data_IF_497030700017
#
_entry.id   IF_497030700017
#
_cell.length_a   1.000
_cell.length_b   1.000
_cell.length_c   1.000
_cell.angle_alpha   90.00
_cell.angle_beta   90.00
_cell.angle_gamma   90.00
#
_symmetry.space_group_name_H-M   'P 1'
#
loop_
_entity.id
_entity.type
_entity.pdbx_description
1 polymer ?
#
# COMPACT_ATOMS: atom_id res chain seq x y z
N UNK A 1 -9.04 6.59 2.51
CA UNK A 1 -7.65 7.15 1.82
C UNK A 1 -8.30 7.68 0.57
N UNK A 2 -7.06 8.77 0.47
CA UNK A 2 -7.36 9.00 -1.36
C UNK A 2 -5.97 8.73 -1.87
N UNK A 3 -4.52 9.70 -1.76
CA UNK A 3 -3.16 9.57 -1.68
C UNK A 3 -2.79 8.04 -1.28
N UNK A 4 -2.15 7.49 -1.38
CA UNK A 4 -1.43 6.18 -0.54
C UNK A 4 -0.23 5.63 -1.15
N UNK A 5 0.91 5.06 -0.66
CA UNK A 5 1.69 4.49 -0.95
C UNK A 5 2.28 3.15 -0.14
N UNK A 6 3.14 2.21 -1.01
CA UNK A 6 3.02 0.74 -0.16
C UNK A 6 4.87 0.81 -0.47
N UNK A 7 5.44 -0.02 0.24
CA UNK A 7 6.30 -0.33 0.89
C UNK A 7 7.10 -1.74 1.10
N UNK A 8 7.60 -2.22 0.81
CA UNK A 8 8.42 -3.55 1.48
C UNK A 8 9.09 -2.99 2.31
N UNK A 9 9.13 -4.32 3.33
CA UNK A 9 10.25 -4.54 4.64
C UNK A 9 10.57 -5.84 4.49
N UNK A 10 11.69 -5.95 4.82
CA UNK A 10 12.74 -7.21 4.76
C UNK A 10 12.63 -8.47 6.19
N UNK A 11 12.86 -6.99 7.14
CA UNK A 11 13.08 -7.53 8.67
C UNK A 11 12.37 -6.79 9.56
N UNK A 12 11.17 -6.62 9.17
CA UNK A 12 9.95 -5.86 10.03
C UNK A 12 9.28 -4.18 9.68
N UNK A 13 8.98 -3.94 10.97
CA UNK A 13 8.88 -2.33 10.97
C UNK A 13 10.19 -1.56 11.75
N UNK A 14 11.14 -0.97 11.63
CA UNK A 14 12.18 -0.49 12.38
C UNK A 14 12.43 0.48 11.66
N UNK A 15 13.69 1.57 11.80
CA UNK A 15 14.05 2.70 11.48
C UNK A 15 14.10 2.74 9.88
N UNK A 16 14.31 1.30 9.66
CA UNK A 16 14.90 1.20 7.90
C UNK A 16 13.91 1.95 7.31
N UNK A 17 13.73 2.47 6.19
CA UNK A 17 13.47 3.20 5.02
C UNK A 17 13.09 1.66 4.04
N UNK A 18 12.01 1.43 3.87
CA UNK A 18 11.29 0.33 3.24
C UNK A 18 11.30 0.24 2.14
N UNK A 19 11.86 -0.55 1.14
CA UNK A 19 11.86 -0.77 -0.12
C UNK A 19 10.33 0.00 -1.29
N UNK A 20 10.55 1.08 -2.02
CA UNK A 20 9.29 2.17 -2.33
C UNK A 20 8.88 1.22 -3.87
N UNK A 21 7.07 0.40 -3.22
CA UNK A 21 6.64 -0.21 -4.05
C UNK A 21 5.48 0.22 -5.24
N UNK A 22 5.08 1.28 -4.65
CA UNK A 22 4.15 2.35 -5.66
C UNK A 22 3.48 3.44 -4.75
N UNK A 23 3.19 4.02 -5.70
CA UNK A 23 2.19 5.19 -5.30
C UNK A 23 0.75 4.97 -5.73
N UNK A 24 -0.30 5.20 -5.31
CA UNK A 24 -1.43 5.05 -5.86
C UNK A 24 -2.70 5.90 -5.30
N UNK A 25 -3.77 5.84 -6.25
CA UNK A 25 -5.21 7.05 -5.50
C UNK A 25 -6.37 5.89 -5.19
N UNK A 26 -6.79 5.79 -4.27
CA UNK A 26 -8.28 5.44 -4.03
C UNK A 26 -9.17 6.27 -4.78
N UNK A 27 -9.89 5.61 -6.10
CA UNK A 27 -11.23 6.77 -6.14
C UNK A 27 -12.10 6.53 -5.38
N UNK A 28 -13.28 7.44 -4.84
CA UNK A 28 -14.12 7.59 -4.30
C UNK A 28 -15.25 7.53 -5.03
N UNK A 29 -15.49 7.77 -6.37
CA UNK A 29 -16.61 7.49 -7.15
C UNK A 29 -16.02 6.18 -7.69
N UNK A 30 -15.31 5.33 -8.05
CA UNK A 30 -15.10 4.56 -8.01
C UNK A 30 -15.78 2.61 -7.19
N UNK A 31 -15.61 1.81 -7.93
CA UNK A 31 -16.05 0.63 -7.24
C UNK A 31 -14.88 0.47 -5.76
N UNK A 32 -16.11 0.02 -4.55
CA UNK A 32 -15.79 -0.23 -3.42
C UNK A 32 -14.23 -1.01 -3.07
N UNK A 33 -14.37 -1.74 -4.20
CA UNK A 33 -12.70 -3.18 -4.31
C UNK A 33 -12.04 -2.94 -5.48
N UNK A 34 -11.03 -1.89 -5.13
CA UNK A 34 -9.98 -1.08 -6.61
C UNK A 34 -8.92 -2.21 -6.03
N UNK A 35 -8.40 -2.09 -6.90
CA UNK A 35 -6.89 -3.49 -7.31
C UNK A 35 -5.95 -2.66 -7.98
N UNK A 36 -4.28 -2.24 -7.51
CA UNK A 36 -3.57 -1.70 -8.10
C UNK A 36 -2.42 -2.59 -7.98
N UNK A 37 -1.69 -2.63 -9.35
CA UNK A 37 -0.53 -3.68 -9.69
C UNK A 37 0.64 -3.06 -9.43
N UNK A 38 1.19 -3.26 -8.68
CA UNK A 38 2.99 -3.01 -8.54
C UNK A 38 3.70 -3.30 -9.88
N UNK A 39 4.57 -2.23 -10.22
CA UNK A 39 5.24 -2.37 -11.93
C UNK A 39 6.56 -3.58 -11.40
N UNK A 40 7.00 -3.76 -12.59
CA UNK A 40 7.62 -5.32 -12.40
C UNK A 40 8.52 -5.10 -11.94
N UNK A 41 9.21 -4.16 -12.12
CA UNK A 41 11.07 -3.94 -11.54
C UNK A 41 11.04 -3.96 -10.17
N UNK A 42 10.17 -4.43 -9.37
CA UNK A 42 10.27 -4.63 -7.92
C UNK A 42 9.70 -6.20 -7.48
N UNK A 43 11.03 -7.23 -8.24
CA UNK A 43 11.13 -8.30 -7.95
C UNK A 43 11.91 -9.21 -6.65
N UNK A 44 12.22 -8.19 -5.71
CA UNK A 44 12.11 -8.64 -4.57
C UNK A 44 11.41 -8.98 -3.92
N UNK A 45 11.64 -10.05 -2.65
CA UNK A 45 10.66 -10.70 -1.46
C UNK A 45 10.16 -9.65 -0.40
N UNK A 46 9.33 -9.90 -0.16
CA UNK A 46 9.29 -8.83 1.43
C UNK A 46 7.95 -9.66 2.22
N UNK A 47 8.94 -9.82 3.29
CA UNK A 47 8.07 -10.23 4.62
C UNK A 47 6.68 -9.94 5.20
N UNK A 48 7.47 -8.27 4.78
CA UNK A 48 6.32 -7.41 5.60
C UNK A 48 6.04 -6.21 4.53
N UNK A 49 4.90 -5.55 4.83
CA UNK A 49 4.24 -4.54 3.77
C UNK A 49 3.77 -3.15 4.94
N UNK A 50 4.28 -2.29 4.66
CA UNK A 50 4.10 -0.66 4.88
C UNK A 50 3.00 -0.08 3.95
N UNK A 51 1.62 0.50 4.56
CA UNK A 51 0.91 0.92 3.89
C UNK A 51 1.28 2.57 4.84
N UNK A 52 1.06 3.44 3.35
CA UNK A 52 1.16 4.90 4.22
C UNK A 52 0.14 5.58 2.96
N UNK A 53 -0.66 5.96 4.22
CA UNK A 53 -1.75 6.98 3.55
C UNK A 53 -1.22 8.43 3.72
N UNK A 54 -1.32 9.02 2.69
CA UNK A 54 -0.95 10.03 2.15
C UNK A 54 -1.90 11.61 2.33
N UNK A 55 -3.06 10.82 2.02
CA UNK A 55 -4.28 11.78 2.15
C UNK A 55 -5.43 11.39 2.10
N UNK A 56 -6.43 12.25 2.38
CA UNK A 56 -8.41 11.42 2.55
C UNK A 56 -9.05 12.25 1.24
N UNK A 57 -10.09 12.55 1.74
CA UNK A 57 -11.18 13.21 0.68
C UNK A 57 -12.07 14.52 1.53
N UNK A 58 -11.01 14.36 2.05
CA UNK A 58 -11.49 15.59 2.84
C UNK A 58 -11.93 15.80 4.18
N UNK A 59 -12.03 14.28 5.00
CA UNK A 59 -12.34 14.64 6.41
C UNK A 59 -11.14 15.34 7.39
N UNK A 60 -11.60 15.68 8.32
CA UNK A 60 -10.89 17.30 8.64
C UNK A 60 -10.10 16.40 9.68
N UNK A 61 -10.43 15.09 10.30
CA UNK A 61 -9.71 14.18 11.95
C UNK A 61 -9.49 13.07 12.04
N UNK A 62 -9.60 12.16 10.73
CA UNK A 62 -9.43 10.91 10.79
C UNK A 62 -9.65 10.45 9.41
N UNK A 63 -9.08 9.20 9.16
CA UNK A 63 -8.90 9.00 7.58
C UNK A 63 -9.12 7.04 8.33
N UNK A 64 -10.74 6.85 7.42
CA UNK A 64 -10.68 4.94 7.61
C UNK A 64 -9.89 4.58 6.90
N UNK A 65 -10.15 2.89 6.82
CA UNK A 65 -9.46 1.89 6.10
C UNK A 65 -9.94 0.69 6.29
N UNK A 66 -10.75 0.09 5.16
CA UNK A 66 -11.83 -0.80 5.61
C UNK A 66 -11.16 -2.34 5.07
N UNK A 67 -10.23 -2.47 4.27
CA UNK A 67 -9.82 -3.56 4.24
C UNK A 67 -8.08 -3.24 3.55
N UNK A 68 -7.41 -3.66 3.38
CA UNK A 68 -6.27 -4.13 2.42
C UNK A 68 -6.01 -5.52 2.16
N UNK A 69 -5.83 -5.99 1.25
CA UNK A 69 -5.45 -7.43 0.54
C UNK A 69 -3.93 -7.16 0.07
N UNK A 70 -3.34 -7.90 0.09
CA UNK A 70 -1.86 -8.03 -0.41
C UNK A 70 -2.21 -9.18 -1.11
N UNK A 71 -2.01 -9.15 -2.37
CA UNK A 71 -1.59 -10.49 -3.80
C UNK A 71 0.05 -10.90 -4.08
N UNK A 72 0.19 -11.68 -3.93
CA UNK A 72 1.70 -11.96 -4.79
C UNK A 72 2.02 -13.63 -4.60
N UNK A 73 2.95 -14.10 -5.45
CA UNK A 73 2.83 -15.25 -5.30
C UNK A 73 3.92 -15.28 -3.99
N UNK A 74 3.39 -16.82 -3.55
CA UNK A 74 4.15 -17.34 -1.94
C UNK A 74 5.73 -17.69 -2.19
N UNK A 75 6.66 -17.88 -1.37
CA UNK A 75 7.78 -18.61 -1.93
C UNK A 75 7.56 -19.80 -1.78
N UNK A 76 7.96 -20.85 -2.37
CA UNK A 76 7.75 -21.98 -2.75
C UNK A 76 8.66 -22.98 -1.42
#
# INVERSE_FOLDING_TARGET
PKNFAIYGLKEGFGEQEGAFLGQFVYDQEGFPGQTFKLEEANADRFGYLQLRVLSNWGHQNYTCIYGLRVHGDPAL
#
